data_IF_648773153258
#
_entry.id   IF_648773153258
#
_cell.length_a   1.000
_cell.length_b   1.000
_cell.length_c   1.000
_cell.angle_alpha   90.00
_cell.angle_beta   90.00
_cell.angle_gamma   90.00
#
_symmetry.space_group_name_H-M   'P 1'
#
loop_
_entity.id
_entity.type
_entity.pdbx_description
1 polymer ?
#
# COMPACT_ATOMS: atom_id res chain seq x y z
N UNK A 1 -22.03 9.34 -16.92
CA UNK A 1 -22.12 9.40 -15.37
C UNK A 1 -20.76 9.67 -15.63
N UNK A 2 -19.71 9.11 -15.89
CA UNK A 2 -18.10 8.99 -15.20
C UNK A 2 -17.74 10.35 -15.30
N UNK A 3 -17.42 10.48 -16.99
CA UNK A 3 -17.10 11.70 -17.92
C UNK A 3 -17.03 12.83 -16.52
N UNK A 4 -18.12 13.64 -15.89
CA UNK A 4 -18.10 14.81 -15.23
C UNK A 4 -17.74 14.40 -14.09
N UNK A 5 -17.25 13.74 -13.60
CA UNK A 5 -16.67 12.80 -12.30
C UNK A 5 -15.49 13.06 -12.24
N UNK A 6 -14.54 12.32 -13.41
CA UNK A 6 -13.16 12.14 -14.00
C UNK A 6 -13.01 13.62 -14.36
N UNK A 7 -13.33 14.17 -15.09
CA UNK A 7 -12.98 15.35 -16.38
C UNK A 7 -12.61 15.06 -17.08
N UNK A 8 -12.92 14.05 -17.88
CA UNK A 8 -12.22 13.37 -19.37
C UNK A 8 -13.77 12.99 -20.19
N UNK A 9 -13.54 13.74 -21.48
CA UNK A 9 -14.54 13.29 -22.64
C UNK A 9 -14.96 11.87 -22.82
N UNK A 10 -16.53 11.75 -22.50
CA UNK A 10 -16.63 10.30 -22.94
C UNK A 10 -16.26 9.46 -24.12
N UNK A 11 -15.85 10.02 -25.18
CA UNK A 11 -15.43 9.60 -26.49
C UNK A 11 -13.47 9.17 -26.40
N UNK A 12 -13.29 9.86 -25.43
CA UNK A 12 -11.61 9.63 -25.38
C UNK A 12 -11.66 8.72 -24.52
N UNK A 13 -12.43 8.38 -23.10
CA UNK A 13 -12.69 6.96 -22.36
C UNK A 13 -13.00 5.58 -23.34
N UNK A 14 -13.53 5.96 -24.03
CA UNK A 14 -14.29 4.89 -25.23
C UNK A 14 -12.93 4.44 -25.97
N UNK A 15 -12.13 5.48 -26.32
CA UNK A 15 -11.02 5.40 -27.44
C UNK A 15 -10.16 4.90 -26.77
N UNK A 16 -9.81 4.73 -25.93
CA UNK A 16 -8.25 4.47 -24.75
C UNK A 16 -8.69 2.80 -24.31
N UNK A 17 -10.39 2.64 -24.19
CA UNK A 17 -10.48 1.32 -23.65
C UNK A 17 -10.93 0.51 -25.15
N UNK A 18 -10.88 0.97 -26.41
CA UNK A 18 -10.94 0.07 -27.71
C UNK A 18 -9.28 0.12 -27.75
N UNK A 19 -8.72 0.99 -27.86
CA UNK A 19 -7.23 1.03 -28.08
C UNK A 19 -6.26 -0.20 -27.18
N UNK A 20 -6.89 -0.26 -25.72
CA UNK A 20 -6.29 -1.28 -24.85
C UNK A 20 -6.72 -2.32 -25.36
N UNK A 21 -8.19 -2.39 -25.41
CA UNK A 21 -8.51 -4.10 -25.95
C UNK A 21 -8.05 -4.64 -26.96
N UNK A 22 -8.30 -3.49 -28.13
CA UNK A 22 -7.28 -4.36 -29.73
C UNK A 22 -6.14 -4.09 -29.61
N UNK A 23 -5.02 -4.02 -28.59
CA UNK A 23 -4.33 -4.14 -28.98
C UNK A 23 -3.42 -5.46 -28.80
N UNK A 24 -2.57 -5.59 -29.84
CA UNK A 24 -2.02 -7.11 -29.78
C UNK A 24 -1.22 -7.36 -28.26
N UNK A 25 -0.53 -6.78 -27.94
CA UNK A 25 0.09 -6.47 -26.91
C UNK A 25 0.04 -5.31 -25.68
N UNK A 26 -0.21 -5.28 -24.84
CA UNK A 26 -0.48 -4.26 -23.87
C UNK A 26 0.30 -4.25 -22.21
N UNK A 27 0.21 -3.72 -21.91
CA UNK A 27 1.30 -3.38 -20.33
C UNK A 27 0.07 -2.54 -18.89
N UNK A 28 -0.10 -2.65 -18.09
CA UNK A 28 -0.64 -1.88 -17.48
C UNK A 28 0.49 -1.14 -16.60
N UNK A 29 0.79 -0.12 -15.90
CA UNK A 29 2.02 0.51 -15.41
C UNK A 29 1.16 1.45 -13.88
N UNK A 30 1.66 1.23 -12.77
CA UNK A 30 0.42 2.03 -11.78
C UNK A 30 1.30 1.84 -10.47
N UNK A 31 1.25 3.25 -10.04
CA UNK A 31 2.26 3.26 -8.49
C UNK A 31 1.01 3.90 -7.41
N UNK A 32 1.30 4.33 -6.86
CA UNK A 32 0.82 5.29 -5.86
C UNK A 32 -0.54 6.23 -6.15
N UNK A 33 -0.66 6.78 -7.13
CA UNK A 33 -1.55 7.60 -7.61
C UNK A 33 -2.67 6.36 -8.19
N UNK A 34 -2.54 5.28 -8.29
CA UNK A 34 -3.52 4.27 -8.47
C UNK A 34 -3.86 4.19 -6.12
N UNK A 35 -2.86 3.18 -6.33
CA UNK A 35 -3.02 2.32 -4.90
C UNK A 35 -3.14 2.97 -3.30
N UNK A 36 -2.70 4.47 -3.74
CA UNK A 36 -2.76 5.36 -2.06
C UNK A 36 -3.77 6.18 -1.84
N UNK A 37 -5.29 5.30 -1.88
CA UNK A 37 -6.65 6.36 -1.72
C UNK A 37 -7.21 5.25 -0.37
N UNK A 38 -8.38 5.60 0.07
CA UNK A 38 -9.28 4.99 0.56
C UNK A 38 -9.66 3.65 0.15
N UNK A 39 -9.82 3.33 -1.74
CA UNK A 39 -10.51 2.69 -2.03
C UNK A 39 -9.25 1.84 -2.87
N UNK A 40 -8.20 2.57 -2.64
CA UNK A 40 -6.89 1.91 -3.67
C UNK A 40 -6.38 0.14 -3.94
N UNK A 41 -7.17 -0.27 -3.27
CA UNK A 41 -7.51 -2.20 -3.04
C UNK A 41 -8.62 -2.21 -4.46
N UNK A 42 -9.72 -1.44 -4.24
CA UNK A 42 -10.72 -1.94 -5.53
C UNK A 42 -10.41 -1.30 -7.17
N UNK A 43 -9.62 -0.16 -6.65
CA UNK A 43 -8.69 0.39 -8.06
C UNK A 43 -7.49 -0.67 -8.74
N UNK A 44 -6.57 -1.35 -7.67
CA UNK A 44 -6.01 -2.09 -8.53
C UNK A 44 -6.71 -3.25 -8.86
N UNK A 45 -7.81 -3.60 -8.29
CA UNK A 45 -8.97 -4.83 -8.91
C UNK A 45 -9.43 -4.71 -10.35
N UNK A 46 -9.56 -2.96 -10.33
CA UNK A 46 -9.94 -2.85 -11.99
C UNK A 46 -9.26 -2.93 -12.86
N UNK A 47 -7.78 -2.90 -12.80
CA UNK A 47 -6.78 -2.78 -13.57
C UNK A 47 -7.15 -4.07 -14.04
N UNK A 48 -6.73 -5.02 -12.53
CA UNK A 48 -6.43 -6.38 -13.01
C UNK A 48 -7.96 -6.87 -13.56
N UNK A 49 -9.08 -6.39 -13.35
CA UNK A 49 -10.21 -6.99 -14.02
C UNK A 49 -10.00 -6.66 -15.77
N UNK A 50 -9.41 -5.33 -15.94
CA UNK A 50 -9.50 -4.63 -17.29
C UNK A 50 -8.64 -5.61 -18.51
N UNK A 51 -7.42 -6.02 -17.65
CA UNK A 51 -6.09 -6.69 -18.17
C UNK A 51 -6.94 -7.83 -18.21
N UNK A 52 -7.38 -8.74 -17.33
CA UNK A 52 -8.26 -10.34 -17.19
C UNK A 52 -9.19 -10.32 -18.49
N UNK A 53 -10.08 -9.18 -18.89
CA UNK A 53 -11.15 -9.15 -19.76
C UNK A 53 -11.11 -8.98 -21.06
N UNK A 54 -9.73 -7.77 -21.32
CA UNK A 54 -9.10 -7.90 -22.35
C UNK A 54 -7.95 -9.30 -23.36
N UNK A 55 -7.60 -10.06 -22.17
CA UNK A 55 -6.24 -11.10 -22.21
C UNK A 55 -5.14 -10.69 -22.15
N UNK A 56 -5.02 -9.84 -21.62
CA UNK A 56 -3.64 -9.13 -21.42
C UNK A 56 -2.77 -9.54 -20.80
N UNK A 57 -2.78 -10.78 -20.05
CA UNK A 57 -2.00 -11.90 -18.82
C UNK A 57 -1.71 -12.69 -19.21
N UNK A 58 -0.58 -13.36 -19.02
CA UNK A 58 -0.08 -14.41 -18.91
C UNK A 58 0.80 -15.02 -20.43
N UNK A 59 0.74 -13.77 -21.39
CA UNK A 59 1.49 -13.75 -22.50
C UNK A 59 2.71 -12.93 -22.24
N UNK A 60 3.43 -13.55 -23.14
CA UNK A 60 5.06 -12.33 -23.43
C UNK A 60 4.38 -11.19 -23.99
N UNK A 61 5.07 -10.10 -23.48
CA UNK A 61 4.47 -8.60 -23.97
C UNK A 61 3.62 -7.99 -23.52
N UNK A 62 1.98 -8.70 -22.37
CA UNK A 62 1.27 -8.67 -21.75
C UNK A 62 2.05 -8.44 -20.33
N UNK A 63 1.00 -8.04 -19.42
CA UNK A 63 1.44 -8.25 -17.90
C UNK A 63 0.68 -6.71 -17.10
N UNK A 64 0.84 -6.53 -15.76
CA UNK A 64 0.37 -5.68 -14.85
C UNK A 64 1.72 -5.27 -13.76
N UNK A 65 1.66 -4.48 -14.07
CA UNK A 65 3.19 -3.80 -13.35
C UNK A 65 2.90 -2.32 -12.35
N UNK A 66 2.61 -3.28 -11.15
CA UNK A 66 2.47 -1.98 -9.59
C UNK A 66 4.13 -1.99 -9.59
N UNK A 67 4.29 -0.46 -9.74
CA UNK A 67 6.09 0.19 -9.99
C UNK A 67 6.43 0.57 -8.50
N UNK A 68 5.78 0.61 -7.54
CA UNK A 68 5.57 1.12 -6.07
C UNK A 68 6.07 2.69 -6.00
N UNK A 69 6.74 3.21 -4.75
CA UNK A 69 6.58 4.80 -4.91
C UNK A 69 7.98 4.85 -3.92
N UNK A 70 8.47 4.56 -3.16
CA UNK A 70 9.99 4.55 -2.89
C UNK A 70 10.88 4.10 -3.05
N UNK A 71 12.12 4.53 -3.40
CA UNK A 71 12.97 3.80 -3.90
C UNK A 71 13.53 2.47 -3.30
N UNK A 72 13.71 2.01 -2.15
CA UNK A 72 13.48 0.66 -1.99
C UNK A 72 12.56 0.47 -0.60
N UNK A 73 11.68 0.11 -1.36
CA UNK A 73 10.01 -0.51 -0.38
C UNK A 73 10.30 -1.77 -0.21
N UNK A 74 11.06 -2.46 -1.14
CA UNK A 74 11.08 -3.64 -1.24
C UNK A 74 11.95 -4.24 0.12
N UNK A 75 13.08 -3.41 -0.30
CA UNK A 75 14.34 -3.59 1.08
C UNK A 75 13.86 -3.94 2.36
N UNK A 76 12.95 -2.53 2.54
CA UNK A 76 12.13 -1.83 4.13
C UNK A 76 11.47 -3.10 4.14
N UNK A 77 10.46 -4.04 3.18
CA UNK A 77 10.03 -5.02 3.54
C UNK A 77 10.96 -6.24 3.97
N UNK A 78 11.99 -6.58 3.11
CA UNK A 78 13.12 -8.02 3.61
C UNK A 78 13.28 -7.24 4.91
N UNK A 79 13.67 -6.60 5.00
CA UNK A 79 14.06 -6.20 6.71
C UNK A 79 13.19 -6.01 7.84
N UNK A 80 11.96 -6.56 7.35
CA UNK A 80 10.90 -6.54 8.56
C UNK A 80 10.36 -5.46 8.74
N UNK A 81 10.19 -4.57 8.05
CA UNK A 81 9.32 -3.16 8.33
C UNK A 81 7.92 -3.03 7.61
N UNK A 82 7.57 -4.11 8.37
CA UNK A 82 6.30 -5.12 8.19
C UNK A 82 5.44 -5.12 9.51
N UNK A 83 4.55 -4.61 9.66
CA UNK A 83 4.26 -5.02 11.27
C UNK A 83 3.43 -6.27 11.83
N UNK A 84 3.82 -7.09 11.02
CA UNK A 84 2.97 -8.45 10.93
C UNK A 84 4.49 -9.49 10.74
N UNK A 85 5.51 -9.00 10.43
CA UNK A 85 6.88 -9.89 9.82
C UNK A 85 8.17 -9.54 10.32
N UNK A 86 8.84 -10.30 11.10
CA UNK A 86 10.47 -10.50 10.91
C UNK A 86 11.14 -9.77 10.11
N UNK A 87 12.50 -10.02 10.12
CA UNK A 87 13.45 -9.89 8.63
C UNK A 87 13.02 -11.51 7.66
N UNK A 88 13.28 -11.27 6.97
CA UNK A 88 13.00 -12.32 5.69
C UNK A 88 11.73 -12.74 5.89
N UNK A 89 10.65 -11.55 6.26
CA UNK A 89 9.22 -12.27 6.14
C UNK A 89 8.86 -12.87 6.84
N UNK A 90 9.34 -13.21 7.67
CA UNK A 90 9.28 -14.65 8.91
C UNK A 90 8.16 -13.79 10.23
N UNK A 91 7.05 -14.71 10.06
CA UNK A 91 5.63 -14.38 10.72
C UNK A 91 5.73 -13.90 12.44
N UNK A 92 6.00 -12.92 12.72
CA UNK A 92 6.01 -12.87 14.43
C UNK A 92 5.66 -13.80 15.32
N UNK A 93 3.89 -14.15 14.96
CA UNK A 93 3.23 -15.54 15.56
C UNK A 93 4.49 -16.66 15.92
N UNK A 94 4.88 -17.19 14.74
CA UNK A 94 5.75 -18.02 14.59
C UNK A 94 6.89 -18.20 15.72
N UNK A 95 6.89 -19.08 16.98
CA UNK A 95 7.72 -19.36 18.00
C UNK A 95 9.01 -19.30 18.07
N UNK A 96 8.97 -20.67 16.88
CA UNK A 96 10.28 -20.84 16.45
C UNK A 96 11.06 -20.46 16.20
N UNK A 97 11.10 -19.35 15.17
CA UNK A 97 11.44 -18.14 14.09
C UNK A 97 11.38 -16.74 15.05
N UNK A 98 10.56 -16.51 15.60
CA UNK A 98 10.74 -15.59 16.90
C UNK A 98 11.98 -15.99 18.19
N UNK A 99 11.88 -17.18 18.31
CA UNK A 99 12.98 -17.47 19.31
C UNK A 99 14.44 -17.50 18.69
N UNK A 100 14.75 -17.58 17.71
CA UNK A 100 15.76 -17.10 16.80
C UNK A 100 15.83 -15.80 16.98
N UNK A 101 15.11 -15.08 16.80
CA UNK A 101 15.82 -13.04 16.67
C UNK A 101 15.62 -13.00 17.87
N UNK A 102 14.99 -13.34 18.95
CA UNK A 102 14.76 -12.90 20.28
C UNK A 102 16.46 -13.32 20.65
N UNK A 103 16.89 -14.95 20.93
CA UNK A 103 18.23 -14.80 20.92
C UNK A 103 19.56 -14.05 20.12
N UNK A 104 19.05 -13.64 18.74
CA UNK A 104 20.20 -12.71 18.10
C UNK A 104 19.85 -11.19 18.83
N UNK A 105 19.09 -10.84 19.08
CA UNK A 105 19.14 -9.36 18.96
C UNK A 105 18.70 -9.58 21.00
N UNK A 106 19.05 -10.52 21.66
CA UNK A 106 19.09 -10.35 22.94
C UNK A 106 17.88 -9.74 23.51
N UNK A 107 16.83 -10.14 23.33
CA UNK A 107 15.51 -8.61 23.13
C UNK A 107 14.31 -9.83 23.13
N UNK A 108 13.15 -10.12 24.70
CA UNK A 108 12.33 -10.74 23.87
C UNK A 108 11.15 -9.29 22.79
N UNK A 109 10.62 -10.37 22.03
CA UNK A 109 9.76 -9.90 21.21
C UNK A 109 8.17 -10.46 21.65
N UNK A 110 7.19 -9.55 21.25
CA UNK A 110 5.94 -10.19 21.08
C UNK A 110 5.45 -10.82 19.83
N UNK A 111 4.56 -11.69 20.38
CA UNK A 111 3.66 -12.55 19.35
C UNK A 111 2.41 -12.23 18.62
N UNK A 112 2.55 -10.99 19.19
CA UNK A 112 1.11 -10.46 18.11
C UNK A 112 1.61 -9.05 17.05
N UNK A 113 1.36 -9.23 16.10
CA UNK A 113 1.14 -8.64 14.96
C UNK A 113 0.87 -6.92 15.53
N UNK A 114 2.34 -6.28 15.25
CA UNK A 114 1.82 -4.40 14.85
C UNK A 114 0.55 -3.81 14.58
N UNK A 115 0.34 -2.73 14.55
CA UNK A 115 -0.37 -2.02 13.81
C UNK A 115 -0.21 -1.78 12.24
N UNK A 116 -1.53 -1.83 11.83
CA UNK A 116 -1.11 -1.39 10.25
C UNK A 116 -1.21 0.13 10.08
N UNK A 117 -0.27 0.84 8.99
CA UNK A 117 -0.55 2.47 8.87
C UNK A 117 -1.81 3.13 9.55
N UNK A 118 -3.34 2.37 9.18
CA UNK A 118 -4.72 3.00 9.39
C UNK A 118 -4.68 2.64 10.43
N UNK A 119 -4.84 1.42 11.28
CA UNK A 119 -4.83 1.24 12.41
C UNK A 119 -4.15 1.79 13.37
N UNK A 120 -2.86 2.14 12.92
CA UNK A 120 -1.98 3.59 14.04
C UNK A 120 -3.28 4.22 13.95
N UNK A 121 -3.31 5.10 13.12
CA UNK A 121 -4.13 6.42 13.51
C UNK A 121 -5.48 6.49 13.63
N UNK A 122 -5.82 4.97 13.82
CA UNK A 122 -7.35 4.41 14.46
C UNK A 122 -7.38 4.66 15.66
N UNK A 123 -6.06 4.28 16.62
CA UNK A 123 -5.47 3.65 17.74
C UNK A 123 -4.76 5.74 17.92
N UNK A 124 -4.21 5.89 17.30
CA UNK A 124 -4.14 7.81 17.86
C UNK A 124 -5.64 8.16 17.86
N UNK A 125 -6.11 8.30 17.11
CA UNK A 125 -7.78 8.66 17.35
C UNK A 125 -8.38 8.47 18.50
N UNK A 126 -8.14 6.86 18.87
CA UNK A 126 -8.82 6.66 20.28
C UNK A 126 -8.20 6.64 21.21
N UNK A 127 -6.77 7.48 21.33
CA UNK A 127 -6.01 7.87 22.30
C UNK A 127 -5.05 6.62 22.91
N UNK A 128 -5.02 5.56 22.09
CA UNK A 128 -4.21 4.30 22.55
C UNK A 128 -2.40 4.14 22.20
N UNK A 129 -2.45 4.95 20.66
CA UNK A 129 -1.41 5.61 20.98
C UNK A 129 -0.98 6.96 21.40
N UNK A 130 -0.12 7.28 21.99
CA UNK A 130 0.50 8.72 22.46
C UNK A 130 1.49 9.36 21.99
N UNK A 131 2.51 8.42 21.41
CA UNK A 131 3.61 8.77 20.56
C UNK A 131 3.99 8.22 19.16
N UNK A 132 4.37 8.81 18.50
CA UNK A 132 5.24 8.30 17.18
C UNK A 132 6.11 9.11 16.84
N UNK A 133 7.07 8.40 16.20
CA UNK A 133 8.89 8.59 15.76
C UNK A 133 8.43 8.20 13.81
N UNK A 134 8.63 9.34 13.15
CA UNK A 134 8.38 9.09 12.01
C UNK A 134 9.80 9.11 11.25
N UNK A 135 10.35 8.60 10.40
CA UNK A 135 11.71 8.49 9.70
C UNK A 135 11.53 8.44 7.84
N UNK A 136 11.63 9.97 7.51
CA UNK A 136 11.31 9.70 5.47
C UNK A 136 10.17 9.36 5.08
N UNK A 137 9.43 10.23 6.20
CA UNK A 137 7.52 9.92 5.73
C UNK A 137 7.12 11.28 6.05
N UNK A 138 5.68 11.58 5.63
CA UNK A 138 4.82 12.82 5.62
C UNK A 138 3.97 12.06 5.40
N UNK A 139 2.98 11.70 6.61
CA UNK A 139 1.36 10.84 6.89
C UNK A 139 0.40 11.99 6.60
N UNK A 140 1.11 13.63 7.53
CA UNK A 140 -0.27 14.47 7.10
C UNK A 140 0.18 15.27 5.26
N UNK A 141 0.88 14.41 4.18
CA UNK A 141 0.69 14.57 3.11
C UNK A 141 0.50 13.69 2.25
N UNK A 142 0.78 12.66 2.80
CA UNK A 142 0.58 11.07 2.07
C UNK A 142 -0.23 10.12 2.29
N UNK A 143 -0.94 10.05 3.31
CA UNK A 143 -1.74 9.61 3.74
C UNK A 143 -3.32 9.36 2.65
N UNK A 144 -3.83 8.36 2.58
CA UNK A 144 -5.12 8.54 2.02
C UNK A 144 -6.57 8.83 2.21
N UNK A 145 -6.54 9.63 3.60
CA UNK A 145 -7.29 10.21 4.11
C UNK A 145 -6.60 11.18 4.85
N UNK A 146 -6.31 12.42 4.12
CA UNK A 146 -5.13 13.63 4.96
C UNK A 146 -6.35 14.05 5.80
N UNK A 147 -7.36 14.33 6.12
CA UNK A 147 -8.22 14.59 7.06
C UNK A 147 -8.46 14.13 8.00
N UNK A 148 -8.36 12.60 8.19
CA UNK A 148 -8.15 11.85 9.30
C UNK A 148 -6.80 11.82 9.49
N UNK A 149 -5.92 11.47 8.83
CA UNK A 149 -4.74 11.27 9.25
C UNK A 149 -4.21 13.00 9.98
N UNK A 150 -3.96 14.09 9.62
CA UNK A 150 -4.03 15.27 10.32
C UNK A 150 -4.72 15.14 11.42
N UNK A 151 -5.98 14.83 11.71
CA UNK A 151 -6.52 14.85 12.55
C UNK A 151 -5.86 14.12 13.79
N UNK A 152 -5.47 12.92 13.40
CA UNK A 152 -4.80 11.75 14.36
C UNK A 152 -3.42 12.41 14.91
N UNK A 153 -2.25 12.93 13.95
CA UNK A 153 -1.42 13.43 14.31
C UNK A 153 -1.07 14.33 15.37
N UNK A 154 -2.61 15.89 15.22
CA UNK A 154 -2.95 16.39 16.13
C UNK A 154 -2.66 16.25 17.47
N UNK A 155 -3.44 15.09 17.86
CA UNK A 155 -4.22 14.22 19.00
C UNK A 155 -2.82 13.53 20.34
N UNK A 156 -1.61 13.45 18.93
CA UNK A 156 -0.21 12.93 19.84
C UNK A 156 0.20 13.57 20.67
N UNK A 157 0.55 13.35 22.15
CA UNK A 157 1.35 13.89 22.73
C UNK A 157 2.94 13.81 22.49
N UNK A 158 3.37 13.17 21.77
CA UNK A 158 4.77 13.14 21.08
C UNK A 158 4.65 13.02 19.33
N UNK A 159 5.75 13.71 19.20
CA UNK A 159 5.56 13.41 17.30
C UNK A 159 7.02 14.03 16.76
N UNK A 160 7.50 13.12 16.56
CA UNK A 160 9.20 13.23 16.38
C UNK A 160 9.34 13.38 14.60
#
# INVERSE_FOLDING_TARGET
AMSALCGVAPDTIREVARRYANAEKAMIFWGMGISQHTHGTDNARCLISLALACGHTGRPGTGLHPLRGQNNVQGASDAGLIPMVLPDYQPVGDSQLRAAFEELWNTPLSDEPGLTVVEVMNAIHAGEVRGMYILGENPAMSDPDLTHARAALGKLEHLV
#
